data_IF_855158584413
#
_entry.id   IF_855158584413
#
_cell.length_a   1.000
_cell.length_b   1.000
_cell.length_c   1.000
_cell.angle_alpha   90.00
_cell.angle_beta   90.00
_cell.angle_gamma   90.00
#
_symmetry.space_group_name_H-M   'P 1'
#
loop_
_entity.id
_entity.type
_entity.pdbx_description
1 polymer ?
#
# COMPACT_ATOMS: atom_id res chain seq x y z
N UNK A 1 22.53 11.99 1.48
CA UNK A 1 20.93 12.46 1.26
C UNK A 1 20.98 12.54 2.83
N UNK A 2 20.31 14.14 2.68
CA UNK A 2 19.90 14.28 4.32
C UNK A 2 18.93 14.14 4.61
N UNK A 3 18.09 14.30 5.45
CA UNK A 3 16.91 13.71 5.87
C UNK A 3 15.65 14.92 5.32
N UNK A 4 15.77 16.00 4.79
CA UNK A 4 15.38 16.98 4.03
C UNK A 4 14.61 16.42 2.72
N UNK A 5 16.02 15.80 2.18
CA UNK A 5 15.83 15.27 0.78
C UNK A 5 14.96 13.98 1.12
N UNK A 6 15.21 13.12 1.70
CA UNK A 6 14.42 11.80 1.92
C UNK A 6 12.91 12.51 2.33
N UNK A 7 12.41 13.45 3.05
CA UNK A 7 11.49 14.15 3.63
C UNK A 7 10.54 14.92 1.83
N UNK A 8 11.44 15.13 1.02
CA UNK A 8 10.83 15.52 0.07
C UNK A 8 10.38 14.23 -1.40
N UNK A 9 11.34 13.35 -1.44
CA UNK A 9 11.27 12.08 -1.98
C UNK A 9 9.60 11.63 -0.96
N UNK A 10 9.96 11.39 -0.02
CA UNK A 10 8.40 10.42 0.56
C UNK A 10 7.20 11.33 0.08
N UNK A 11 7.39 12.89 0.68
CA UNK A 11 6.04 13.68 -0.05
C UNK A 11 5.85 13.51 -1.15
N UNK A 12 6.30 13.77 -2.24
CA UNK A 12 6.44 13.06 -3.59
C UNK A 12 5.56 11.70 -3.91
N UNK A 13 6.22 10.65 -3.25
CA UNK A 13 5.93 9.27 -3.49
C UNK A 13 4.65 9.24 -3.11
N UNK A 14 4.39 9.40 -1.70
CA UNK A 14 2.78 9.68 -1.04
C UNK A 14 2.16 10.51 -1.48
N UNK A 15 2.10 11.28 -2.30
CA UNK A 15 1.32 11.54 -3.19
C UNK A 15 0.62 10.68 -4.83
N UNK A 16 1.83 10.70 -4.91
CA UNK A 16 1.75 10.04 -6.39
C UNK A 16 0.79 8.62 -6.04
N UNK A 17 0.81 8.23 -5.09
CA UNK A 17 0.36 6.74 -4.62
C UNK A 17 -1.29 6.88 -3.61
N UNK A 18 -1.64 8.38 -3.75
CA UNK A 18 -2.40 9.06 -3.30
C UNK A 18 -3.02 8.94 -1.67
N UNK A 19 -1.74 8.51 -1.43
CA UNK A 19 -1.91 8.70 0.20
C UNK A 19 -2.13 9.67 1.28
N UNK A 20 -2.72 10.01 2.20
CA UNK A 20 -2.97 11.01 3.05
C UNK A 20 -1.75 10.83 3.70
N UNK A 21 -1.23 12.03 4.80
CA UNK A 21 -0.32 11.88 5.59
C UNK A 21 -0.77 10.75 6.84
N UNK A 22 -2.06 10.84 7.38
CA UNK A 22 -2.15 9.59 8.07
C UNK A 22 -2.13 8.81 8.10
N UNK A 23 -2.47 8.20 6.73
CA UNK A 23 -2.79 6.49 6.03
C UNK A 23 -1.45 6.31 5.65
N UNK A 24 -0.44 7.09 5.51
CA UNK A 24 1.15 6.41 5.36
C UNK A 24 1.77 6.46 6.65
N UNK A 25 1.46 7.38 7.60
CA UNK A 25 1.95 7.28 9.05
C UNK A 25 1.29 5.83 9.43
N UNK A 26 0.21 5.33 9.25
CA UNK A 26 -0.65 4.31 9.63
C UNK A 26 -0.33 3.27 9.11
N UNK A 27 0.24 2.89 7.76
CA UNK A 27 0.49 1.59 6.69
C UNK A 27 1.87 1.99 7.18
N UNK A 28 2.83 2.85 7.83
CA UNK A 28 4.55 2.68 8.42
C UNK A 28 4.34 2.55 9.78
N UNK A 29 3.13 2.04 10.12
CA UNK A 29 3.66 1.71 12.03
C UNK A 29 4.10 3.33 12.31
N UNK A 30 4.28 4.08 12.11
CA UNK A 30 4.61 5.68 12.45
C UNK A 30 3.76 6.84 13.06
N UNK A 31 3.80 7.79 13.63
CA UNK A 31 3.06 8.79 14.11
C UNK A 31 2.34 9.50 13.04
N UNK A 32 1.27 10.14 13.34
CA UNK A 32 1.51 11.39 12.26
C UNK A 32 2.03 12.75 11.95
N UNK A 33 2.79 12.89 13.60
CA UNK A 33 3.56 13.79 13.77
C UNK A 33 4.86 13.63 13.43
N UNK A 34 5.51 12.60 13.38
CA UNK A 34 6.48 11.98 12.89
C UNK A 34 6.42 12.21 11.38
N UNK A 35 5.44 12.02 10.95
CA UNK A 35 5.44 12.15 9.10
C UNK A 35 5.31 13.56 8.77
N UNK A 36 4.33 13.89 9.27
CA UNK A 36 4.67 15.40 9.16
C UNK A 36 6.16 16.71 9.44
N UNK A 37 6.47 15.99 10.65
CA UNK A 37 8.12 16.25 10.84
C UNK A 37 8.91 15.85 9.45
N UNK A 38 9.02 14.60 9.51
CA UNK A 38 9.38 14.17 7.89
C UNK A 38 9.30 15.36 7.06
N UNK A 39 8.42 14.82 6.56
CA UNK A 39 7.61 16.14 4.58
C UNK A 39 8.30 17.60 4.86
N UNK A 40 8.38 17.74 6.13
CA UNK A 40 8.09 19.23 6.53
C UNK A 40 10.15 19.71 6.57
N UNK A 41 10.73 18.81 7.18
CA UNK A 41 12.28 18.99 7.25
C UNK A 41 12.37 19.36 8.37
N UNK A 42 11.30 19.50 9.86
CA UNK A 42 11.19 19.50 10.65
C UNK A 42 11.89 18.69 11.60
N UNK A 43 12.28 17.43 11.44
CA UNK A 43 12.90 16.36 12.05
C UNK A 43 14.25 16.14 12.16
N UNK A 44 15.14 16.85 13.53
CA UNK A 44 16.44 16.45 13.46
C UNK A 44 17.21 15.38 13.42
N UNK A 45 16.02 13.83 13.66
CA UNK A 45 16.57 12.67 13.19
C UNK A 45 15.11 11.97 12.57
N UNK A 46 15.50 10.50 11.87
CA UNK A 46 14.90 9.42 12.08
C UNK A 46 15.62 8.12 11.32
N UNK A 47 15.07 7.49 12.98
CA UNK A 47 16.43 6.16 12.95
C UNK A 47 16.11 5.15 11.86
N UNK A 48 17.07 4.91 11.44
CA UNK A 48 17.24 3.55 10.18
C UNK A 48 15.64 2.83 9.59
N UNK A 49 15.36 2.27 11.22
CA UNK A 49 14.43 1.31 10.85
C UNK A 49 13.05 2.17 10.54
N UNK A 50 13.31 3.11 10.94
CA UNK A 50 11.47 4.04 10.46
C UNK A 50 11.82 4.51 9.53
N UNK A 51 12.83 4.75 8.71
CA UNK A 51 13.04 5.01 7.07
C UNK A 51 13.13 4.04 6.29
N UNK A 52 13.34 2.46 6.25
CA UNK A 52 13.04 1.30 6.28
C UNK A 52 11.63 1.28 6.07
N UNK A 53 10.74 1.87 7.42
CA UNK A 53 9.34 1.22 7.26
C UNK A 53 8.31 1.78 6.73
N UNK A 54 9.07 3.57 6.46
CA UNK A 54 8.07 4.33 5.66
C UNK A 54 8.56 4.15 3.54
N UNK A 55 9.88 3.98 3.54
CA UNK A 55 10.53 3.95 2.18
C UNK A 55 9.70 2.23 1.54
N UNK A 56 9.67 1.06 2.43
CA UNK A 56 9.05 -0.11 2.01
C UNK A 56 7.51 0.24 2.02
N UNK A 57 6.90 0.92 2.49
CA UNK A 57 5.19 0.98 2.04
C UNK A 57 5.39 2.18 0.85
N UNK A 58 6.01 3.00 0.48
CA UNK A 58 5.92 3.53 -0.44
C UNK A 58 6.85 2.55 -2.01
N UNK A 59 7.52 2.05 -1.40
CA UNK A 59 8.59 0.97 -2.80
C UNK A 59 9.86 1.66 -2.99
N UNK A 60 10.33 2.88 -2.35
CA UNK A 60 11.19 3.17 -2.61
C UNK A 60 12.57 2.56 -2.02
N UNK A 61 13.74 2.47 -3.10
CA UNK A 61 14.29 1.14 -3.00
C UNK A 61 16.01 2.24 -2.21
N UNK A 62 16.41 1.96 -1.75
CA UNK A 62 17.80 2.32 -0.72
C UNK A 62 19.17 2.00 -1.52
N UNK A 63 20.04 2.66 -2.33
CA UNK A 63 20.14 4.36 -1.52
C UNK A 63 19.85 5.45 -2.11
N UNK A 64 19.32 5.10 -3.65
CA UNK A 64 18.97 6.41 -4.44
C UNK A 64 17.51 6.86 -4.06
N UNK A 65 16.08 5.71 -3.35
CA UNK A 65 15.27 6.24 -3.53
C UNK A 65 14.73 6.58 -4.91
N UNK A 66 14.86 5.30 -5.70
CA UNK A 66 13.82 5.19 -6.37
C UNK A 66 12.97 4.33 -6.48
N UNK A 67 11.82 4.49 -7.68
CA UNK A 67 11.29 3.49 -7.93
C UNK A 67 11.18 2.27 -8.72
N UNK A 68 12.34 1.85 -9.17
CA UNK A 68 13.05 1.15 -10.37
C UNK A 68 12.88 0.18 -9.97
N UNK A 69 13.08 -0.63 -8.98
CA UNK A 69 13.25 -1.97 -8.69
C UNK A 69 11.87 -2.25 -8.50
N UNK A 70 10.76 -1.03 -7.98
CA UNK A 70 9.26 -1.17 -7.99
C UNK A 70 8.56 -1.58 -8.94
N UNK A 71 9.03 -0.48 -10.18
CA UNK A 71 8.33 -0.51 -11.72
C UNK A 71 8.14 -2.11 -12.13
N UNK A 72 9.43 -2.80 -11.97
CA UNK A 72 9.67 -4.34 -12.48
C UNK A 72 9.04 -5.60 -11.74
N UNK A 73 7.69 -5.25 -10.51
CA UNK A 73 7.57 -6.16 -9.87
C UNK A 73 6.06 -6.33 -10.02
N UNK A 74 5.07 -6.95 -10.29
CA UNK A 74 4.30 -7.27 -10.78
C UNK A 74 3.56 -7.70 -9.09
N UNK A 75 2.45 -6.11 -8.92
CA UNK A 75 2.03 -6.15 -7.28
C UNK A 75 0.68 -7.27 -7.15
N UNK A 76 -0.24 -6.72 -8.36
CA UNK A 76 -1.33 -7.92 -8.59
C UNK A 76 -1.19 -9.01 -8.20
N UNK A 77 -0.14 -10.01 -9.21
CA UNK A 77 0.40 -11.22 -8.73
C UNK A 77 0.79 -11.91 -7.62
N UNK A 78 1.71 -10.77 -7.29
CA UNK A 78 2.50 -11.43 -5.96
C UNK A 78 1.39 -11.34 -4.49
N UNK A 79 0.33 -10.69 -4.63
CA UNK A 79 -0.38 -9.98 -3.98
C UNK A 79 -1.74 -11.33 -4.11
N UNK A 80 -2.22 -12.28 -5.40
CA UNK A 80 -3.11 -13.02 -5.17
C UNK A 80 -2.11 -14.46 -5.26
N UNK A 81 -0.97 -14.42 -5.29
CA UNK A 81 -0.09 -15.78 -4.62
C UNK A 81 0.20 -15.63 -3.56
N UNK A 82 0.23 -14.71 -2.33
CA UNK A 82 0.44 -14.86 -1.02
C UNK A 82 -0.81 -15.58 -0.44
N UNK A 83 -1.63 -15.00 -0.38
CA UNK A 83 -3.24 -15.38 -0.06
C UNK A 83 -3.70 -16.37 -0.71
N UNK A 84 -3.68 -17.03 -2.13
CA UNK A 84 -3.76 -18.62 -2.62
C UNK A 84 -3.16 -19.65 -1.51
N UNK A 85 -2.51 -19.27 -1.32
CA UNK A 85 -1.81 -20.53 -0.68
C UNK A 85 -2.87 -21.81 0.08
N UNK A 86 -3.43 -21.05 1.14
CA UNK A 86 -4.65 -22.20 1.34
C UNK A 86 -6.47 -22.37 0.90
N UNK A 87 -6.13 -22.20 -0.03
CA UNK A 87 -7.41 -21.95 -0.99
C UNK A 87 -7.44 -23.11 -2.28
N UNK A 88 -8.23 -23.59 -2.29
CA UNK A 88 -8.67 -24.59 -3.37
C UNK A 88 -8.22 -24.04 -4.89
N UNK A 89 -8.89 -23.12 -4.96
CA UNK A 89 -9.33 -22.18 -6.37
C UNK A 89 -8.35 -20.90 -5.98
N UNK A 90 -7.40 -20.77 -6.85
CA UNK A 90 -6.36 -19.28 -6.97
C UNK A 90 -7.09 -18.39 -7.69
N UNK A 91 -7.03 -17.20 -6.82
CA UNK A 91 -7.10 -15.97 -7.36
C UNK A 91 -6.28 -15.56 -8.26
N UNK A 92 -6.76 -15.25 -9.56
CA UNK A 92 -6.12 -14.68 -10.41
C UNK A 92 -5.86 -12.76 -10.15
N UNK A 93 -4.74 -12.25 -10.80
CA UNK A 93 -4.15 -11.06 -10.73
C UNK A 93 -4.81 -10.17 -11.05
N UNK A 94 -5.88 -10.60 -12.13
CA UNK A 94 -6.81 -9.72 -12.80
C UNK A 94 -8.04 -9.62 -11.91
N UNK A 95 -8.55 -10.72 -11.38
CA UNK A 95 -10.00 -10.62 -10.34
C UNK A 95 -9.54 -10.10 -9.37
N UNK A 96 -8.21 -10.05 -8.74
CA UNK A 96 -7.99 -8.71 -7.43
C UNK A 96 -7.82 -7.18 -8.11
N UNK A 97 -7.58 -7.20 -9.67
CA UNK A 97 -7.33 -6.16 -10.21
C UNK A 97 -8.61 -4.78 -10.22
N UNK A 98 -9.72 -5.80 -10.73
CA UNK A 98 -11.48 -5.64 -11.08
C UNK A 98 -11.73 -5.25 -9.37
N UNK A 99 -11.15 -6.60 -8.32
CA UNK A 99 -11.87 -5.75 -6.66
C UNK A 99 -11.35 -4.74 -6.18
N UNK A 100 -10.61 -4.32 -6.39
CA UNK A 100 -9.76 -3.43 -6.03
C UNK A 100 -10.24 -2.36 -6.96
N UNK A 101 -10.56 -2.26 -7.86
CA UNK A 101 -11.14 -0.93 -8.84
C UNK A 101 -12.13 -1.02 -8.66
N UNK A 102 -13.01 -1.91 -8.34
CA UNK A 102 -14.73 -1.76 -8.18
C UNK A 102 -14.79 -1.65 -6.79
N UNK A 103 -13.97 -2.31 -5.68
CA UNK A 103 -14.88 -2.19 -4.01
C UNK A 103 -15.55 -3.37 -4.29
N UNK A 104 -15.94 -4.32 -5.09
CA UNK A 104 -16.71 -5.52 -4.83
C UNK A 104 -16.01 -6.75 -5.04
N UNK A 105 -16.33 -7.95 -4.61
CA UNK A 105 -15.53 -9.14 -4.36
C UNK A 105 -16.91 -10.39 -5.03
N UNK A 106 -16.83 -10.91 -5.88
CA UNK A 106 -17.31 -12.24 -6.21
C UNK A 106 -17.43 -13.16 -4.76
N UNK A 107 -18.69 -13.52 -4.16
CA UNK A 107 -18.68 -14.17 -2.92
C UNK A 107 -17.51 -15.04 -2.91
N UNK A 108 -17.39 -16.44 -4.12
CA UNK A 108 -16.21 -17.07 -3.72
C UNK A 108 -14.92 -16.78 -3.73
N UNK A 109 -15.00 -15.26 -3.92
CA UNK A 109 -13.03 -15.31 -3.34
C UNK A 109 -12.98 -13.97 -2.07
N UNK A 110 -14.17 -13.88 -1.29
CA UNK A 110 -14.50 -12.98 -0.12
C UNK A 110 -13.13 -13.32 0.64
N UNK A 111 -12.83 -14.76 0.83
CA UNK A 111 -12.30 -15.53 2.08
C UNK A 111 -10.38 -14.66 1.62
N UNK A 112 -10.66 -14.62 0.23
CA UNK A 112 -9.43 -14.26 -0.16
C UNK A 112 -8.68 -13.03 -0.22
N UNK A 113 -9.42 -12.19 -0.36
CA UNK A 113 -9.80 -10.59 0.03
C UNK A 113 -9.73 -10.34 1.62
N UNK A 114 -10.18 -11.19 2.54
CA UNK A 114 -9.92 -11.06 3.68
C UNK A 114 -8.90 -11.04 4.10
N UNK A 115 -8.33 -12.26 3.72
CA UNK A 115 -6.82 -12.88 4.19
C UNK A 115 -5.76 -12.18 3.59
N UNK A 116 -6.05 -11.31 2.64
CA UNK A 116 -5.24 -10.02 1.50
C UNK A 116 -4.76 -9.18 2.63
N UNK A 117 -6.47 -8.32 3.33
CA UNK A 117 -6.27 -7.52 4.40
C UNK A 117 -5.99 -7.88 5.54
N UNK A 118 -6.18 -8.90 6.19
CA UNK A 118 -5.49 -8.99 7.35
C UNK A 118 -4.29 -9.66 7.54
N UNK A 119 -3.13 -10.12 6.62
CA UNK A 119 -2.12 -11.02 6.62
C UNK A 119 -1.03 -10.61 5.64
N UNK A 120 -1.75 -10.12 4.34
CA UNK A 120 -0.99 -9.77 3.26
C UNK A 120 0.34 -9.06 4.12
N UNK A 121 1.59 -8.57 3.78
CA UNK A 121 2.65 -7.63 3.74
C UNK A 121 1.73 -6.36 3.83
N UNK A 122 1.91 -5.43 4.22
CA UNK A 122 1.61 -3.80 3.62
C UNK A 122 2.38 -2.98 2.36
N UNK A 123 3.37 -3.64 2.25
CA UNK A 123 4.34 -3.10 0.53
C UNK A 123 3.52 -3.99 -0.16
N UNK A 124 3.07 -5.05 0.04
CA UNK A 124 2.71 -5.85 -1.13
C UNK A 124 0.94 -5.21 -1.20
N UNK A 125 -0.19 -5.01 -0.27
CA UNK A 125 -1.11 -4.36 -0.85
C UNK A 125 -1.14 -2.88 -1.61
N UNK A 126 -0.23 -2.17 -1.45
CA UNK A 126 0.38 -0.86 -1.41
C UNK A 126 0.68 -1.11 -3.16
N UNK A 127 1.68 -2.29 -3.69
CA UNK A 127 1.93 -2.58 -4.94
C UNK A 127 0.59 -3.02 -5.80
N UNK A 128 -0.34 -4.00 -5.05
CA UNK A 128 -1.42 -4.12 -5.95
C UNK A 128 -2.09 -2.95 -6.31
N UNK A 129 -2.53 -2.03 -5.23
CA UNK A 129 -2.91 -0.57 -5.30
C UNK A 129 -2.58 -0.13 -6.40
N UNK A 130 -1.47 0.55 -6.24
CA UNK A 130 -0.59 1.26 -7.30
C UNK A 130 -0.71 0.85 -8.70
N UNK A 131 -0.85 -0.72 -9.01
CA UNK A 131 -0.69 -1.53 -10.33
C UNK A 131 -1.95 -1.67 -10.97
N UNK A 132 -3.22 -1.58 -9.68
CA UNK A 132 -4.35 -1.64 -10.12
C UNK A 132 -5.06 -0.37 -10.50
N UNK A 133 -4.98 0.68 -9.95
CA UNK A 133 -4.64 1.98 -10.56
C UNK A 133 -3.99 2.45 -11.40
N UNK A 134 -2.95 2.10 -11.86
CA UNK A 134 -2.58 2.32 -13.64
C UNK A 134 -2.63 1.49 -14.50
N UNK A 135 -3.32 0.24 -14.24
CA UNK A 135 -4.31 -0.65 -14.91
C UNK A 135 -5.52 -0.40 -15.47
N UNK A 136 -6.36 0.00 -14.23
CA UNK A 136 -7.97 0.52 -14.39
C UNK A 136 -8.32 2.38 -14.82
N UNK A 137 -6.79 2.63 -14.56
CA UNK A 137 -7.03 4.07 -15.78
C UNK A 137 -7.21 4.91 -14.11
N UNK A 138 -7.30 4.25 -13.15
CA UNK A 138 -8.28 5.35 -11.62
C UNK A 138 -7.14 5.73 -11.40
N UNK A 139 -7.64 7.03 -10.69
CA UNK A 139 -6.82 7.97 -8.97
C UNK A 139 -6.66 7.28 -8.06
N UNK A 140 -5.67 6.58 -7.90
CA UNK A 140 -5.29 5.95 -7.00
C UNK A 140 -5.77 6.23 -5.33
N UNK A 141 -6.31 7.24 -5.02
CA UNK A 141 -6.87 7.97 -4.10
C UNK A 141 -8.55 7.11 -4.32
N UNK A 142 -8.78 6.74 -5.42
CA UNK A 142 -10.58 6.12 -5.61
C UNK A 142 -9.81 4.26 -5.25
N UNK A 143 -9.18 3.77 -5.52
CA UNK A 143 -9.12 2.69 -5.44
C UNK A 143 -8.56 2.42 -3.94
N UNK A 144 -8.05 3.49 -2.84
CA UNK A 144 -7.96 3.32 -1.62
C UNK A 144 -9.12 3.25 -1.45
N UNK A 145 -10.16 3.96 -1.33
CA UNK A 145 -11.37 4.18 -1.16
C UNK A 145 -12.08 3.04 -1.15
N UNK A 146 -11.91 2.03 -2.56
CA UNK A 146 -12.57 0.61 -2.54
C UNK A 146 -11.84 -0.48 -1.79
N UNK A 147 -10.25 -0.30 -1.16
CA UNK A 147 -10.00 -0.88 -0.33
C UNK A 147 -10.55 -0.85 1.25
N UNK A 148 -10.83 0.36 1.85
CA UNK A 148 -11.54 0.71 2.88
C UNK A 148 -13.10 0.25 2.65
N UNK A 149 -13.99 0.69 1.85
CA UNK A 149 -14.96 -0.39 1.55
C UNK A 149 -14.90 -2.07 1.67
N UNK A 150 -14.00 -2.37 1.08
CA UNK A 150 -13.86 -3.88 0.99
C UNK A 150 -13.63 -3.95 2.03
N UNK A 151 -12.99 -3.77 3.12
CA UNK A 151 -12.29 -4.15 4.16
C UNK A 151 -13.45 -3.51 5.18
N UNK A 152 -14.13 -2.41 5.16
CA UNK A 152 -15.50 -2.67 5.71
C UNK A 152 -16.68 -3.77 5.72
N UNK A 153 -16.98 -4.32 4.21
CA UNK A 153 -17.98 -4.92 3.64
C UNK A 153 -17.41 -6.55 4.10
N UNK A 154 -16.29 -6.66 4.51
CA UNK A 154 -15.46 -7.94 4.68
C UNK A 154 -15.13 -8.25 6.74
N UNK A 155 -15.47 -7.74 7.07
CA UNK A 155 -15.36 -7.57 8.58
C UNK A 155 -13.67 -7.84 8.81
N UNK A 156 -12.78 -7.21 7.79
CA UNK A 156 -11.20 -8.17 8.57
C UNK A 156 -11.01 -7.09 9.45
N UNK A 157 -10.05 -7.87 10.20
CA UNK A 157 -9.48 -7.85 11.46
C UNK A 157 -8.34 -6.07 11.51
N UNK A 158 -7.96 -6.04 10.60
CA UNK A 158 -7.45 -4.85 10.28
C UNK A 158 -8.08 -3.72 9.60
N UNK A 159 -9.21 -3.40 9.62
CA UNK A 159 -10.13 -2.58 8.55
C UNK A 159 -9.83 -1.34 9.12
N UNK A 160 -9.05 -0.99 10.88
CA UNK A 160 -8.69 0.46 10.80
C UNK A 160 -7.24 1.15 10.05
N UNK A 161 -6.62 -0.21 9.82
CA UNK A 161 -5.18 -0.30 9.03
C UNK A 161 -5.71 0.19 7.12
N UNK A 162 -6.99 0.21 7.07
CA UNK A 162 -7.53 0.57 5.84
C UNK A 162 -8.03 1.73 5.46
N UNK A 163 -9.16 2.41 6.52
CA UNK A 163 -10.10 2.86 6.66
C UNK A 163 -9.32 4.83 6.29
#
# INVERSE_FOLDING_TARGET
>A
MNLIDLGHTVRTRRTELGLSQAQLAHLSGLSRQTLVGLENGTLSDLGVNRVGQVTAVLGLDSPKLDTQARRKKRGLWMAAKTVSVSYARELAPEALEQALASGEVPAPFAPHLTHLLDEAPVPIVVMAVEEAASRAHLPPRQVWRNVAKLAGSLSVHRRALWA
#
